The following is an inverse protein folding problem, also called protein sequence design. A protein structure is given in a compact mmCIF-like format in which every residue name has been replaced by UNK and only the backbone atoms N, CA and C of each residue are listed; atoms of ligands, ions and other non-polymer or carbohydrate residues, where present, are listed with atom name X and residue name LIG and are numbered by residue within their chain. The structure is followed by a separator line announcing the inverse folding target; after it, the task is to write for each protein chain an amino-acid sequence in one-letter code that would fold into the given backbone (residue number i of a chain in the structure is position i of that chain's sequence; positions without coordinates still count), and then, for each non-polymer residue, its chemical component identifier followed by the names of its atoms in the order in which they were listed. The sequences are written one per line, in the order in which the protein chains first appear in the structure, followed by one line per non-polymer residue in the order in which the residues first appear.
data_IF_824316023910
#
_entry.id   IF_824316023910
#
_cell.length_a   1.000
_cell.length_b   1.000
_cell.length_c   1.000
_cell.angle_alpha   90.00
_cell.angle_beta   90.00
_cell.angle_gamma   90.00
#
_symmetry.space_group_name_H-M   'P 1'
#
loop_
_entity.id
_entity.type
_entity.pdbx_description
1 polymer ?
#
# COMPACT_ATOMS: atom_id res chain seq x y z
N UNK A 1 27.10 2.98 11.86
CA UNK A 1 25.75 2.79 11.25
C UNK A 1 25.60 3.00 9.77
N UNK A 2 25.01 1.78 9.14
CA UNK A 2 24.52 2.58 7.63
C UNK A 2 23.46 3.41 7.40
N UNK A 3 23.65 4.26 7.55
CA UNK A 3 22.19 5.36 7.14
C UNK A 3 21.43 4.56 5.72
N UNK A 4 20.13 4.12 7.30
CA UNK A 4 18.77 3.79 6.27
C UNK A 4 18.25 5.27 5.41
N UNK A 5 17.46 5.13 4.98
CA UNK A 5 16.09 5.69 3.89
C UNK A 5 15.11 5.71 5.03
N UNK A 6 14.60 6.77 5.53
CA UNK A 6 13.70 6.94 6.34
C UNK A 6 12.24 6.51 6.05
N UNK A 7 11.02 6.15 6.55
CA UNK A 7 9.78 6.05 5.71
C UNK A 7 9.34 6.83 4.87
N UNK A 8 9.51 8.34 4.86
CA UNK A 8 9.08 9.26 4.07
C UNK A 8 10.20 9.15 2.57
N UNK A 9 11.30 9.13 2.89
CA UNK A 9 11.95 8.80 1.04
C UNK A 9 11.40 7.57 0.49
N UNK A 10 11.14 6.05 1.38
CA UNK A 10 10.16 5.14 0.54
C UNK A 10 9.04 5.18 0.11
N UNK A 11 8.50 6.18 0.81
CA UNK A 11 7.14 7.10 0.26
C UNK A 11 7.22 7.95 -0.76
N UNK A 12 8.38 8.96 -1.12
CA UNK A 12 8.21 9.62 -1.69
C UNK A 12 8.92 8.87 -3.34
N UNK A 13 9.39 7.77 -3.27
CA UNK A 13 9.83 6.84 -4.12
C UNK A 13 8.79 6.26 -4.46
N UNK A 14 7.72 5.50 -3.81
CA UNK A 14 7.11 5.32 -4.24
C UNK A 14 5.86 6.36 -5.02
N UNK A 15 5.68 7.27 -4.46
CA UNK A 15 4.98 8.62 -5.47
C UNK A 15 4.90 8.52 -6.64
N UNK A 16 6.53 8.31 -7.10
CA UNK A 16 6.93 8.42 -8.69
C UNK A 16 6.38 7.33 -9.52
N UNK A 17 5.85 6.31 -8.65
CA UNK A 17 5.59 4.98 -9.51
C UNK A 17 3.65 4.87 -9.70
N UNK A 18 3.59 6.01 -9.12
CA UNK A 18 1.94 6.24 -9.45
C UNK A 18 1.42 6.88 -10.75
N UNK A 19 0.83 5.96 -11.32
CA UNK A 19 0.16 6.87 -12.10
C UNK A 19 -0.71 8.10 -12.78
N UNK A 20 -0.58 8.90 -13.58
CA UNK A 20 -1.52 10.39 -13.14
C UNK A 20 -2.59 9.92 -14.16
N UNK A 21 -3.78 10.62 -13.44
CA UNK A 21 -5.83 10.11 -13.72
C UNK A 21 -5.54 8.53 -12.99
N UNK A 22 -4.71 7.95 -12.49
CA UNK A 22 -4.88 6.28 -11.41
C UNK A 22 -5.53 6.45 -10.33
N UNK A 23 -6.57 4.93 -10.02
CA UNK A 23 -7.07 4.83 -9.05
C UNK A 23 -5.99 4.23 -7.91
N UNK A 24 -5.86 4.36 -6.96
CA UNK A 24 -4.80 4.09 -5.99
C UNK A 24 -5.47 3.73 -4.79
N UNK A 25 -5.16 2.71 -4.45
CA UNK A 25 -5.25 2.25 -2.91
C UNK A 25 -4.09 2.59 -2.33
N UNK A 26 -4.19 3.24 -0.96
CA UNK A 26 -3.42 3.15 0.28
C UNK A 26 -3.53 2.04 1.44
N UNK A 27 -2.34 1.23 1.42
CA UNK A 27 -2.33 0.45 3.04
C UNK A 27 -1.85 1.44 4.07
N UNK A 28 -2.29 0.80 5.19
CA UNK A 28 -1.63 1.61 6.92
C UNK A 28 0.06 1.52 6.84
N UNK A 29 0.42 2.76 7.23
CA UNK A 29 1.68 2.96 7.85
C UNK A 29 2.64 3.33 6.28
N UNK A 30 3.86 2.85 6.03
CA UNK A 30 4.48 3.71 4.93
C UNK A 30 3.86 3.88 3.88
N UNK A 31 2.78 2.83 3.29
CA UNK A 31 1.58 2.96 2.29
C UNK A 31 0.67 4.75 2.22
N UNK A 32 0.37 5.14 3.68
CA UNK A 32 -0.10 6.68 3.96
C UNK A 32 0.49 7.49 3.42
N UNK A 33 1.23 7.50 3.77
CA UNK A 33 2.48 8.71 3.85
C UNK A 33 2.55 9.02 2.02
N UNK A 34 2.84 7.98 1.08
CA UNK A 34 2.69 8.34 -0.53
C UNK A 34 1.64 9.41 -0.79
N UNK A 35 0.72 9.34 -0.23
CA UNK A 35 -0.27 10.93 -0.89
C UNK A 35 0.12 11.89 -0.50
N UNK A 36 1.18 12.31 0.91
CA UNK A 36 1.49 13.63 0.82
C UNK A 36 3.35 14.05 0.10
N UNK A 37 3.21 13.17 -1.18
CA UNK A 37 4.75 13.14 -1.61
C UNK A 37 3.85 13.06 -3.43
N UNK A 38 2.92 13.09 -3.65
CA UNK A 38 2.36 13.42 -4.83
C UNK A 38 2.32 14.71 -5.24
N UNK A 39 3.42 15.10 -6.56
CA UNK A 39 2.74 16.07 -6.92
C UNK A 39 1.59 16.69 -6.92
N UNK A 40 1.37 18.23 -6.77
CA UNK A 40 0.15 18.74 -7.20
C UNK A 40 -0.39 18.63 -8.66
N UNK A 41 0.89 18.96 -9.38
CA UNK A 41 0.19 18.85 -10.74
C UNK A 41 0.03 16.99 -11.13
N UNK A 42 0.07 16.17 -10.28
CA UNK A 42 -0.17 14.95 -10.75
C UNK A 42 -2.02 14.59 -10.50
N UNK A 43 -2.66 14.73 -11.02
CA UNK A 43 -4.09 14.12 -10.37
C UNK A 43 -4.14 12.48 -9.75
N UNK A 44 -4.16 12.11 -8.76
CA UNK A 44 -4.56 11.09 -7.75
C UNK A 44 -5.70 10.62 -7.73
N UNK A 45 -6.29 9.60 -8.01
CA UNK A 45 -7.43 9.39 -7.08
C UNK A 45 -7.65 8.16 -5.92
N UNK A 46 -7.69 8.95 -5.00
CA UNK A 46 -7.26 7.69 -3.67
C UNK A 46 -8.65 6.95 -3.80
N UNK A 47 -8.30 5.92 -3.36
CA UNK A 47 -9.58 4.84 -2.91
C UNK A 47 -9.59 4.54 -1.38
N UNK A 48 -10.16 4.48 -0.91
CA UNK A 48 -10.76 3.76 0.56
C UNK A 48 -11.83 2.50 0.71
N UNK A 49 -11.56 1.53 0.97
CA UNK A 49 -12.80 0.41 0.82
C UNK A 49 -13.47 0.80 2.03
N UNK A 50 -13.21 1.65 2.61
CA UNK A 50 -14.02 2.18 4.00
C UNK A 50 -15.69 2.85 3.16
N UNK A 51 -15.50 3.66 2.39
CA UNK A 51 -16.31 4.36 1.80
C UNK A 51 -15.90 5.47 0.97
N UNK A 52 -15.04 5.84 0.34
CA UNK A 52 -13.95 6.74 -0.21
C UNK A 52 -13.81 6.94 -1.41
N UNK A 53 -13.90 7.76 -2.14
CA UNK A 53 -13.41 8.30 -3.75
C UNK A 53 -12.61 9.23 -3.74
N UNK A 54 -11.62 9.75 -4.15
CA UNK A 54 -10.78 11.18 -4.45
C UNK A 54 -11.03 11.58 -3.22
N UNK A 55 -10.69 10.91 -1.94
CA UNK A 55 -10.33 11.40 -0.91
C UNK A 55 -9.30 12.50 -0.58
N UNK A 56 -8.99 13.83 -0.06
CA UNK A 56 -8.32 15.07 -0.01
C UNK A 56 -7.08 14.32 1.02
N UNK A 57 -6.04 15.05 1.12
CA UNK A 57 -5.32 14.71 2.19
C UNK A 57 -5.70 14.69 3.20
N UNK A 58 -4.72 14.66 4.58
CA UNK A 58 -5.20 14.63 5.65
C UNK A 58 -5.20 15.87 6.06
N UNK A 59 -6.33 15.71 6.93
CA UNK A 59 -7.03 17.24 7.95
C UNK A 59 -6.00 17.63 8.55
N UNK A 60 -6.29 19.14 8.63
CA UNK A 60 -5.52 19.89 10.00
C UNK A 60 -6.50 19.69 11.25
N UNK A 61 -6.14 20.24 12.31
CA UNK A 61 -6.38 19.58 13.43
C UNK A 61 -7.49 20.44 13.77
N UNK A 62 -7.95 21.90 13.00
CA UNK A 62 -9.26 22.02 13.15
C UNK A 62 -9.94 22.14 12.42
N UNK A 63 -9.93 21.72 10.96
CA UNK A 63 -10.95 20.78 9.49
C UNK A 63 -11.30 19.63 10.17
N UNK A 64 -11.00 18.90 10.92
CA UNK A 64 -11.24 17.31 11.15
C UNK A 64 -12.62 17.29 11.79
N UNK A 65 -13.31 16.50 10.43
CA UNK A 65 -14.44 16.18 10.38
C UNK A 65 -14.81 14.41 11.00
N UNK A 66 -15.23 14.20 12.09
CA UNK A 66 -15.66 12.66 12.70
C UNK A 66 -15.79 12.08 11.92
N UNK A 67 -16.69 11.85 10.88
CA UNK A 67 -17.28 11.19 9.88
C UNK A 67 -16.75 10.87 8.50
N UNK A 68 -15.69 11.37 8.96
CA UNK A 68 -14.52 11.52 7.11
C UNK A 68 -13.48 11.35 7.62
N UNK A 69 -12.66 9.43 7.64
CA UNK A 69 -11.91 9.09 7.87
C UNK A 69 -11.45 8.05 6.89
N UNK A 70 -9.97 7.62 7.14
CA UNK A 70 -9.53 6.57 6.39
C UNK A 70 -9.55 5.24 6.68
N UNK A 71 -9.14 4.54 5.87
CA UNK A 71 -9.05 3.02 6.78
C UNK A 71 -7.76 3.09 7.72
N UNK A 72 -6.85 3.93 7.82
CA UNK A 72 -6.21 4.12 9.10
C UNK A 72 -6.69 4.49 10.62
N UNK A 73 -7.82 4.60 9.64
CA UNK A 73 -8.60 6.36 11.22
C UNK A 73 -8.65 7.41 11.35
N UNK A 74 -7.74 8.08 10.08
CA UNK A 74 -7.26 9.23 10.24
C UNK A 74 -8.28 10.52 9.08
N UNK A 75 -8.11 11.14 9.88
CA UNK A 75 -9.22 12.57 9.51
C UNK A 75 -8.60 12.92 7.83
N UNK A 76 -9.69 12.94 7.14
CA UNK A 76 -9.31 13.76 5.94
C UNK A 76 -9.99 14.90 5.20
N UNK A 77 -9.37 15.26 4.23
CA UNK A 77 -10.21 16.88 3.71
C UNK A 77 -11.11 16.51 3.38
N UNK A 78 -12.04 16.83 2.97
CA UNK A 78 -13.07 17.04 1.92
C UNK A 78 -12.91 17.74 0.65
N UNK A 79 -12.80 17.31 -0.79
CA UNK A 79 -12.47 17.80 -1.37
C UNK A 79 -13.57 17.98 -2.75
N UNK A 80 -13.82 18.97 -3.73
CA UNK A 80 -14.49 18.53 -4.81
C UNK A 80 -14.15 17.64 -5.60
N UNK A 81 -15.30 16.83 -5.94
CA UNK A 81 -15.33 15.53 -6.63
C UNK A 81 -15.08 14.01 -5.58
N UNK A 82 -15.16 14.01 -4.29
CA UNK A 82 -15.33 13.33 -3.36
C UNK A 82 -16.60 12.29 -3.98
N UNK A 83 -16.43 11.38 -3.65
CA UNK A 83 -17.72 10.19 -3.60
C UNK A 83 -17.51 9.26 -2.38
N UNK A 84 -18.98 8.92 -2.06
CA UNK A 84 -19.44 8.42 -0.51
C UNK A 84 -19.96 6.98 -1.38
N UNK A 85 -19.29 5.36 -0.87
CA UNK A 85 -20.62 4.54 -0.96
C UNK A 85 -20.21 3.61 0.15
N UNK A 86 -20.82 2.51 0.04
CA UNK A 86 -20.97 1.60 0.65
C UNK A 86 -19.34 0.38 0.41
N UNK A 87 -18.70 -0.07 2.29
CA UNK A 87 -17.94 -0.89 1.65
C UNK A 87 -17.86 -1.82 0.73
N UNK A 88 -19.01 -2.71 0.89
CA UNK A 88 -19.53 -3.82 -0.51
C UNK A 88 -19.32 -3.00 -1.72
N UNK A 89 -19.70 -1.93 -1.92
CA UNK A 89 -19.34 -1.33 -3.13
C UNK A 89 -18.05 -0.61 -3.57
N UNK A 90 -17.31 -0.48 -2.49
CA UNK A 90 -15.49 -0.38 -2.25
C UNK A 90 -14.92 -1.87 -2.76
N UNK A 91 -15.46 -2.69 -2.10
CA UNK A 91 -14.71 -4.14 -2.57
C UNK A 91 -15.02 -4.58 -4.12
N UNK A 92 -16.27 -4.22 -4.16
CA UNK A 92 -16.97 -4.95 -5.91
C UNK A 92 -16.15 -4.25 -6.63
N UNK A 93 -15.40 -2.66 -6.59
CA UNK A 93 -14.55 -2.01 -7.32
C UNK A 93 -13.45 -2.66 -7.26
N UNK A 94 -12.53 -2.88 -6.31
CA UNK A 94 -11.41 -3.73 -5.81
C UNK A 94 -11.38 -5.14 -7.31
N UNK A 95 -12.21 -6.00 -6.90
CA UNK A 95 -12.79 -6.84 -6.92
C UNK A 95 -13.18 -6.99 -8.88
N UNK A 96 -13.68 -5.98 -9.18
CA UNK A 96 -14.06 -5.49 -10.56
C UNK A 96 -12.78 -4.94 -11.40
N UNK A 97 -11.50 -4.77 -10.60
CA UNK A 97 -10.01 -4.38 -11.30
C UNK A 97 -10.02 -3.03 -11.95
N UNK A 98 -11.16 -2.55 -10.94
CA UNK A 98 -10.87 -0.75 -11.06
C UNK A 98 -9.87 0.17 -11.04
N UNK A 99 -9.36 -0.55 -9.64
CA UNK A 99 -8.01 0.02 -9.11
C UNK A 99 -6.90 -0.07 -10.06
N UNK A 100 -6.44 0.94 -10.65
CA UNK A 100 -4.79 0.86 -10.61
C UNK A 100 -3.83 -0.17 -10.29
N UNK A 101 -3.61 0.94 -8.59
CA UNK A 101 -2.24 0.64 -7.98
C UNK A 101 -3.09 0.38 -6.48
N UNK A 102 -2.35 -0.64 -6.19
CA UNK A 102 -2.44 -0.55 -4.14
C UNK A 102 -0.76 -0.99 -3.53
N UNK A 103 -0.62 0.32 -3.06
CA UNK A 103 0.14 0.12 -1.96
C UNK A 103 0.08 -0.51 -0.93
N UNK A 104 0.88 -1.28 -0.25
CA UNK A 104 0.38 -2.43 0.94
C UNK A 104 1.69 -2.67 1.55
N UNK A 105 1.77 -2.86 3.06
CA UNK A 105 3.19 -2.90 3.59
C UNK A 105 3.56 -4.32 3.87
N UNK A 106 4.37 -4.88 3.87
CA UNK A 106 4.69 -6.22 3.70
C UNK A 106 5.39 -6.65 4.84
N UNK A 107 5.20 -8.07 5.55
CA UNK A 107 5.60 -9.14 6.64
C UNK A 107 7.23 -9.46 5.51
N UNK A 108 6.98 -10.11 4.84
CA UNK A 108 7.52 -11.04 4.12
C UNK A 108 7.18 -10.71 2.37
N UNK A 109 7.79 -10.58 1.41
CA UNK A 109 7.65 -10.61 -0.07
C UNK A 109 8.82 -12.00 -0.46
N UNK A 110 8.36 -12.87 -1.33
CA UNK A 110 9.36 -13.94 -1.61
C UNK A 110 10.05 -13.56 -3.17
N UNK A 111 11.12 -14.32 -3.71
CA UNK A 111 11.85 -13.84 -4.70
C UNK A 111 10.89 -13.60 -5.83
N UNK A 112 9.46 -14.71 -6.09
CA UNK A 112 8.80 -15.20 -6.95
C UNK A 112 7.06 -13.72 -6.93
N UNK A 113 7.07 -12.97 -6.02
CA UNK A 113 6.55 -11.97 -5.65
C UNK A 113 5.09 -12.24 -4.89
N UNK A 114 5.52 -13.44 -4.33
CA UNK A 114 4.28 -13.87 -3.26
C UNK A 114 4.10 -12.24 -1.91
N UNK A 115 3.26 -11.90 -1.42
CA UNK A 115 2.86 -11.34 -0.17
C UNK A 115 2.49 -12.23 0.91
N UNK A 116 3.08 -11.86 1.61
CA UNK A 116 2.17 -12.05 3.32
C UNK A 116 2.82 -10.76 4.05
N UNK A 117 1.43 -10.37 4.41
CA UNK A 117 1.10 -9.15 5.36
C UNK A 117 0.18 -9.11 6.34
N UNK A 118 -0.51 -10.55 6.33
CA UNK A 118 -2.14 -9.99 7.62
C UNK A 118 -1.58 -10.63 9.02
N UNK A 119 -0.53 -11.74 9.12
CA UNK A 119 -0.37 -12.41 10.01
C UNK A 119 1.00 -12.26 10.51
N UNK A 120 1.63 -12.05 11.37
CA UNK A 120 3.13 -12.66 12.30
C UNK A 120 2.51 -14.02 13.01
N UNK A 121 3.09 -15.12 12.81
CA UNK A 121 3.13 -16.43 13.05
C UNK A 121 3.07 -16.19 15.06
N UNK A 122 4.61 -15.57 15.13
CA UNK A 122 5.03 -15.13 16.69
C UNK A 122 3.42 -14.28 17.40
N UNK A 123 2.58 -13.73 17.01
CA UNK A 123 1.51 -12.95 17.61
C UNK A 123 0.04 -13.83 17.76
N UNK A 124 0.16 -15.21 17.10
CA UNK A 124 -1.04 -16.00 16.61
C UNK A 124 -2.27 -15.47 16.69
N UNK A 125 -2.39 -14.04 15.78
CA UNK A 125 -3.46 -13.33 15.26
C UNK A 125 -3.22 -12.72 14.70
N UNK A 126 -4.01 -12.79 13.50
CA UNK A 126 -3.49 -11.73 12.00
C UNK A 126 -5.22 -11.09 11.79
N UNK A 127 -4.88 -9.87 11.13
CA UNK A 127 -5.83 -8.98 10.99
C UNK A 127 -5.48 -8.92 8.99
N UNK A 128 -6.84 -9.64 8.48
CA UNK A 128 -6.58 -9.71 7.33
C UNK A 128 -7.19 -8.15 6.52
N UNK A 129 -8.10 -7.69 6.91
CA UNK A 129 -8.74 -6.09 6.36
C UNK A 129 -8.92 -6.74 5.20
N UNK A 130 -9.37 -5.36 4.07
CA UNK A 130 -9.05 -5.54 2.51
C UNK A 130 -7.63 -5.95 2.00
N UNK A 131 -6.86 -6.61 2.35
CA UNK A 131 -5.34 -7.02 1.48
C UNK A 131 -5.44 -8.34 0.29
N UNK A 132 -6.22 -8.91 1.14
CA UNK A 132 -6.57 -10.14 0.04
C UNK A 132 -7.09 -9.63 -1.66
N UNK A 133 -8.21 -8.80 -1.06
CA UNK A 133 -9.08 -8.39 -2.35
C UNK A 133 -8.26 -7.86 -3.26
N UNK A 134 -7.46 -6.53 -2.20
CA UNK A 134 -6.58 -5.21 -2.95
C UNK A 134 -5.25 -6.43 -3.82
N UNK A 135 -4.84 -7.01 -3.39
CA UNK A 135 -3.50 -7.87 -3.68
C UNK A 135 -3.86 -9.05 -5.26
N UNK A 136 -4.97 -9.09 -5.07
CA UNK A 136 -5.72 -9.82 -6.34
C UNK A 136 -6.69 -9.06 -7.03
N UNK A 137 -7.31 -7.79 -6.58
CA UNK A 137 -8.36 -6.77 -7.61
C UNK A 137 -7.51 -5.98 -8.32
N UNK A 138 -6.56 -5.37 -7.51
CA UNK A 138 -5.46 -4.26 -8.30
C UNK A 138 -4.68 -4.86 -9.68
N UNK A 139 -4.82 -3.57 -10.50
CA UNK A 139 -3.68 -4.25 -11.91
C UNK A 139 -2.61 -3.83 -11.51
N UNK A 140 -1.65 -3.32 -10.46
CA UNK A 140 -0.55 -3.06 -9.85
C UNK A 140 -0.34 -2.80 -8.33
N UNK A 141 0.18 -4.25 -7.72
CA UNK A 141 1.03 -3.58 -6.43
C UNK A 141 2.16 -3.80 -6.25
N UNK A 142 2.25 -2.76 -5.28
CA UNK A 142 3.34 -2.33 -4.54
C UNK A 142 3.60 -2.42 -3.79
N UNK A 143 4.79 -3.05 -2.87
CA UNK A 143 5.24 -3.20 -1.75
C UNK A 143 6.17 -2.11 -1.66
N UNK A 144 5.84 -1.29 -0.37
CA UNK A 144 6.40 -0.48 0.79
C UNK A 144 6.81 -0.71 1.60
N UNK A 145 8.05 -1.27 2.18
CA UNK A 145 8.34 -1.65 3.60
C UNK A 145 10.11 -1.32 4.09
N UNK A 146 10.29 -1.79 5.57
CA UNK A 146 11.55 -1.29 5.53
C UNK A 146 11.91 -2.60 5.27
N UNK A 147 13.02 -2.84 4.91
CA UNK A 147 14.27 -3.94 4.00
C UNK A 147 14.29 -5.32 5.38
N UNK A 148 14.75 -5.00 6.21
CA UNK A 148 14.62 -5.88 7.26
C UNK A 148 13.59 -5.49 8.51
N UNK A 149 13.56 -6.56 9.33
CA UNK A 149 12.60 -6.08 10.54
C UNK A 149 13.76 -5.79 11.49
N UNK A 150 12.56 -5.75 12.96
CA UNK A 150 13.53 -5.23 13.83
C UNK A 150 14.48 -6.18 14.28
N UNK A 151 14.81 -7.39 14.25
CA UNK A 151 16.12 -8.04 14.61
C UNK A 151 16.67 -7.89 14.08
N UNK A 152 16.67 -7.47 12.49
CA UNK A 152 17.33 -7.17 11.17
C UNK A 152 17.79 -8.41 10.41
N UNK A 153 16.66 -9.20 10.23
CA UNK A 153 16.43 -10.24 9.41
C UNK A 153 15.55 -9.84 8.15
N UNK A 154 16.13 -10.04 6.72
CA UNK A 154 15.35 -9.68 5.63
C UNK A 154 14.15 -10.01 6.00
N UNK A 155 12.88 -9.38 5.37
CA UNK A 155 11.55 -9.57 4.79
C UNK A 155 11.51 -9.63 2.92
N UNK A 156 12.61 -9.68 2.77
CA UNK A 156 12.71 -10.64 1.37
C UNK A 156 13.28 -11.40 1.24
N UNK A 157 12.26 -12.95 1.03
CA UNK A 157 12.76 -14.52 1.09
C UNK A 157 12.62 -14.52 -0.05
N UNK A 158 13.17 -16.12 0.19
CA UNK A 158 13.45 -17.05 -1.33
C UNK A 158 11.62 -17.71 -1.16
N UNK A 159 10.95 -17.86 -0.61
CA UNK A 159 10.17 -18.55 -0.10
C UNK A 159 8.95 -17.32 1.22
N UNK A 160 7.91 -17.60 1.11
CA UNK A 160 7.35 -16.72 2.31
C UNK A 160 7.07 -18.00 3.10
N UNK A 161 7.68 -17.96 4.38
CA UNK A 161 7.63 -18.92 5.78
C UNK A 161 6.20 -18.32 6.26
N UNK A 162 5.20 -17.35 6.26
CA UNK A 162 4.51 -16.46 6.59
C UNK A 162 3.24 -16.76 6.11
N UNK A 163 2.16 -16.81 6.45
CA UNK A 163 0.90 -16.68 5.77
C UNK A 163 0.49 -16.13 4.81
N UNK A 164 0.34 -16.70 3.57
CA UNK A 164 0.46 -15.49 2.37
C UNK A 164 -0.91 -15.05 2.14
N UNK A 165 -1.03 -13.58 1.85
CA UNK A 165 -2.24 -12.84 1.47
C UNK A 165 -2.22 -13.01 0.20
N UNK A 166 -1.71 -12.99 -0.83
CA UNK A 166 -1.56 -13.26 -2.19
C UNK A 166 -0.46 -14.00 -2.90
N UNK A 167 -0.47 -14.60 -3.61
CA UNK A 167 0.71 -15.58 -4.39
C UNK A 167 1.03 -14.72 -6.04
N UNK A 168 2.43 -14.80 -6.20
CA UNK A 168 2.78 -13.88 -7.59
C UNK A 168 2.16 -13.09 -7.45
N UNK A 169 2.10 -11.80 -6.65
CA UNK A 169 1.24 -10.68 -6.87
C UNK A 169 1.72 -9.25 -6.73
N UNK A 170 2.95 -9.19 -6.30
CA UNK A 170 3.88 -8.43 -6.36
C UNK A 170 4.49 -7.74 -7.37
N UNK A 171 3.65 -6.34 -7.57
CA UNK A 171 5.01 -5.62 -9.13
C UNK A 171 6.00 -5.14 -8.94
N UNK A 172 6.02 -4.42 -7.44
CA UNK A 172 7.37 -4.08 -7.25
C UNK A 172 7.54 -3.70 -5.66
N UNK A 173 8.76 -3.82 -5.21
CA UNK A 173 9.45 -3.59 -4.20
C UNK A 173 10.17 -2.57 -3.55
N UNK A 174 9.38 -1.78 -2.65
CA UNK A 174 10.24 -0.36 -2.54
C UNK A 174 10.89 -0.60 -1.14
N UNK A 175 11.85 -0.28 -0.97
CA UNK A 175 12.66 -0.71 0.84
C UNK A 175 13.37 0.65 0.95
N UNK A 176 13.72 0.45 2.46
CA UNK A 176 15.04 1.75 2.52
C UNK A 176 16.44 1.68 1.71
N UNK A 177 16.78 0.46 1.20
CA UNK A 177 18.15 0.31 0.44
C UNK A 177 18.03 -0.11 -0.87
N UNK A 178 16.84 -0.59 -1.73
CA UNK A 178 16.92 -0.99 -3.06
C UNK A 178 15.11 -0.84 -3.41
N UNK A 179 15.31 -0.70 -4.65
CA UNK A 179 13.29 -1.00 -5.68
C UNK A 179 13.96 -2.36 -6.47
N UNK A 180 13.28 -3.09 -6.40
CA UNK A 180 13.09 -4.44 -6.75
C UNK A 180 12.14 -5.09 -8.10
N UNK A 181 12.23 -5.86 -8.43
CA UNK A 181 11.00 -6.00 -9.11
C UNK A 181 10.44 -7.27 -9.23
N UNK A 182 10.25 -8.47 -8.72
CA UNK A 182 10.14 -9.65 -8.93
C UNK A 182 9.97 -9.82 -10.78
N UNK A 183 10.42 -11.17 -10.99
CA UNK A 183 10.19 -11.66 -12.49
C UNK A 183 10.29 -13.21 -12.26
N UNK A 184 9.84 -14.03 -13.22
CA UNK A 184 10.04 -15.43 -13.18
C UNK A 184 11.34 -15.69 -12.97
N UNK A 185 12.71 -15.35 -13.64
CA UNK A 185 13.73 -15.57 -12.72
C UNK A 185 14.34 -15.22 -12.00
N UNK A 186 13.66 -14.61 -10.96
CA UNK A 186 13.85 -13.73 -9.43
C UNK A 186 14.05 -12.31 -9.52
N UNK A 187 14.59 -11.73 -8.08
CA UNK A 187 14.34 -10.16 -8.47
C UNK A 187 15.17 -9.67 -9.50
N UNK A 188 14.98 -8.78 -9.57
CA UNK A 188 16.23 -7.43 -10.29
C UNK A 188 15.80 -6.40 -9.62
N UNK A 189 16.55 -5.98 -9.66
CA UNK A 189 17.36 -4.45 -9.30
C UNK A 189 16.89 -3.36 -10.23
N UNK A 190 16.12 -2.00 -9.68
CA UNK A 190 16.03 -0.93 -10.18
C UNK A 190 16.25 0.35 -10.09
#
# INVERSE_FOLDING_TARGET
EKERLDREIVAMRVAKELPAGGYVNLGIGIPTLVSTFVSEDSVVFYHSESGVLNCGPLADEDEQDIDLINAGGQFLQSVPGMAFFSSVDGFAMIRGGHLDVTVLGAHQVSATGDLANWMLPERGVGNIGGAMDLAAGAKTVIVAMEHTDRQGHSKIVQECTYPITGKGCVSLIVTDIAVMRPTAEGLVLR
#
